data_IF_487916971838
#
_entry.id   IF_487916971838
#
_cell.length_a   1.000
_cell.length_b   1.000
_cell.length_c   1.000
_cell.angle_alpha   90.00
_cell.angle_beta   90.00
_cell.angle_gamma   90.00
#
_symmetry.space_group_name_H-M   'P 1'
#
loop_
_entity.id
_entity.type
_entity.pdbx_description
1 polymer ?
#
# COMPACT_ATOMS: atom_id res chain seq x y z
N UNK A 1 -19.60 2.61 15.50
CA UNK A 1 -19.22 3.92 14.58
C UNK A 1 -17.85 4.20 15.00
N UNK A 2 -17.48 4.47 14.07
CA UNK A 2 -16.36 5.28 13.78
C UNK A 2 -15.69 6.10 15.06
N UNK A 3 -15.37 5.51 16.08
CA UNK A 3 -14.73 6.31 17.14
C UNK A 3 -14.47 8.02 16.65
N UNK A 4 -14.64 9.12 16.88
CA UNK A 4 -13.91 10.60 16.93
C UNK A 4 -12.92 10.41 17.45
N UNK A 5 -12.03 10.86 16.45
CA UNK A 5 -10.54 10.81 16.97
C UNK A 5 -10.51 12.13 18.18
N UNK A 6 -11.13 13.23 18.26
CA UNK A 6 -11.17 13.64 19.61
C UNK A 6 -11.85 13.09 20.78
N UNK A 7 -12.96 11.92 20.53
CA UNK A 7 -13.32 11.42 21.34
C UNK A 7 -11.95 10.60 22.26
N UNK A 8 -11.54 9.81 21.39
CA UNK A 8 -10.33 8.80 21.65
C UNK A 8 -9.16 10.22 22.72
N UNK A 9 -8.69 11.07 22.45
CA UNK A 9 -7.93 12.05 23.45
C UNK A 9 -8.83 12.38 24.79
N UNK A 10 -9.70 12.23 24.61
CA UNK A 10 -10.88 12.55 25.96
C UNK A 10 -10.86 11.38 26.60
N UNK A 11 -11.34 10.13 25.90
CA UNK A 11 -11.03 8.88 26.70
C UNK A 11 -9.62 8.43 27.29
N UNK A 12 -8.71 8.49 26.86
CA UNK A 12 -6.79 8.64 27.05
C UNK A 12 -6.66 9.35 28.18
N UNK A 13 -6.61 10.82 28.39
CA UNK A 13 -7.22 11.84 29.35
C UNK A 13 -7.91 11.41 30.30
N UNK A 14 -8.78 10.80 30.05
CA UNK A 14 -9.73 10.46 31.57
C UNK A 14 -8.81 9.05 32.28
N UNK A 15 -9.06 7.79 31.50
CA UNK A 15 -7.60 7.00 31.62
C UNK A 15 -6.76 7.44 32.55
N UNK A 16 -5.88 8.25 32.17
CA UNK A 16 -4.63 8.96 32.69
C UNK A 16 -4.94 9.57 34.23
N UNK A 17 -5.95 9.96 33.80
CA UNK A 17 -6.41 11.01 35.48
C UNK A 17 -6.83 10.08 35.78
N UNK A 18 -7.76 9.49 36.06
CA UNK A 18 -8.63 7.99 36.81
C UNK A 18 -7.08 6.88 36.96
N UNK A 19 -6.37 6.81 36.63
CA UNK A 19 -4.58 6.04 37.12
C UNK A 19 -4.00 6.99 37.90
N UNK A 20 -4.59 7.90 38.47
CA UNK A 20 -3.48 8.47 39.41
C UNK A 20 -4.01 8.44 40.52
N UNK A 21 -3.07 7.95 41.80
CA UNK A 21 -3.54 7.53 42.76
C UNK A 21 -3.40 8.36 43.65
N UNK A 22 -2.29 9.58 43.24
CA UNK A 22 -2.00 10.53 44.22
C UNK A 22 -3.32 12.24 44.11
N UNK A 23 -4.42 11.94 42.80
CA UNK A 23 -5.43 13.15 43.00
C UNK A 23 -6.51 12.53 42.86
N UNK A 24 -7.55 12.96 43.82
CA UNK A 24 -8.92 13.44 43.31
C UNK A 24 -9.31 13.69 42.61
N UNK A 25 -10.48 13.34 41.64
CA UNK A 25 -10.43 13.82 40.31
C UNK A 25 -12.50 14.21 40.34
N UNK A 26 -12.73 15.15 40.45
CA UNK A 26 -13.94 15.72 40.45
C UNK A 26 -14.47 15.47 38.75
N UNK A 27 -15.18 15.68 38.71
CA UNK A 27 -16.54 15.76 37.28
C UNK A 27 -15.21 17.11 36.05
N UNK A 28 -15.70 18.24 37.11
CA UNK A 28 -14.79 19.64 36.50
C UNK A 28 -13.42 19.41 36.40
N UNK A 29 -12.80 18.84 37.52
CA UNK A 29 -11.13 18.16 36.82
C UNK A 29 -11.17 17.72 35.81
N UNK A 30 -11.95 16.55 35.40
CA UNK A 30 -11.98 15.81 33.80
C UNK A 30 -12.17 16.47 33.23
N UNK A 31 -13.23 17.66 33.18
CA UNK A 31 -13.69 18.24 32.00
C UNK A 31 -12.38 19.52 31.75
N UNK A 32 -11.69 19.86 32.51
CA UNK A 32 -10.62 20.66 32.65
C UNK A 32 -9.19 19.86 31.89
N UNK A 33 -9.13 18.81 32.85
CA UNK A 33 -7.86 18.12 31.63
C UNK A 33 -8.05 17.38 30.17
N UNK A 34 -9.83 17.26 30.07
CA UNK A 34 -9.72 16.93 28.89
C UNK A 34 -10.12 17.92 27.51
N UNK A 35 -9.89 19.35 27.92
CA UNK A 35 -10.13 20.91 27.64
C UNK A 35 -8.55 21.14 27.13
N UNK A 36 -7.94 20.80 27.88
CA UNK A 36 -6.42 20.92 27.52
C UNK A 36 -5.85 20.37 26.89
N UNK A 37 -5.74 19.02 26.98
CA UNK A 37 -5.84 17.95 26.00
C UNK A 37 -5.98 18.22 24.39
N UNK A 38 -7.27 18.13 24.33
CA UNK A 38 -8.02 18.70 22.97
C UNK A 38 -7.43 19.82 22.35
N UNK A 39 -6.99 21.23 23.32
CA UNK A 39 -6.30 22.36 22.65
C UNK A 39 -4.79 21.55 22.40
N UNK A 40 -3.79 21.28 23.49
CA UNK A 40 -2.94 20.55 22.91
C UNK A 40 -2.30 19.72 21.58
N UNK A 41 -3.70 18.70 21.57
CA UNK A 41 -3.08 17.81 20.16
C UNK A 41 -3.85 18.17 19.20
N UNK A 42 -5.16 19.16 19.23
CA UNK A 42 -6.09 19.79 17.87
C UNK A 42 -5.64 20.82 17.49
N UNK A 43 -5.70 21.86 18.53
CA UNK A 43 -5.66 23.72 18.95
C UNK A 43 -7.40 23.97 18.94
N UNK A 44 -8.34 23.28 19.84
CA UNK A 44 -9.07 22.98 19.69
C UNK A 44 -9.66 24.30 20.98
N UNK A 45 -9.26 25.25 21.09
CA UNK A 45 -10.30 26.42 22.30
C UNK A 45 -10.98 26.32 22.51
N UNK A 46 -12.11 25.75 22.26
CA UNK A 46 -13.35 25.83 22.49
C UNK A 46 -13.37 24.67 23.92
N UNK A 47 -13.65 24.95 24.59
CA UNK A 47 -13.63 24.37 25.91
C UNK A 47 -15.03 22.95 26.06
N UNK A 48 -15.10 21.68 26.79
CA UNK A 48 -15.89 20.93 26.54
C UNK A 48 -16.81 20.87 27.58
N UNK A 49 -17.96 20.63 27.73
CA UNK A 49 -19.27 20.49 28.51
C UNK A 49 -19.12 19.50 29.54
N UNK A 50 -19.84 19.72 30.50
CA UNK A 50 -20.11 18.74 31.59
C UNK A 50 -20.60 17.00 31.25
N UNK A 51 -21.53 17.61 29.88
CA UNK A 51 -22.60 16.74 29.67
C UNK A 51 -21.77 15.74 28.57
N UNK A 52 -20.52 16.00 28.08
CA UNK A 52 -20.00 15.42 27.13
C UNK A 52 -18.89 14.63 27.68
N UNK A 53 -18.13 15.10 29.05
CA UNK A 53 -17.35 13.91 29.85
C UNK A 53 -18.20 13.30 30.66
N UNK A 54 -19.18 13.16 30.81
CA UNK A 54 -19.98 12.51 31.55
C UNK A 54 -20.87 11.26 30.42
N UNK A 55 -21.02 11.88 29.50
CA UNK A 55 -21.39 10.66 28.35
C UNK A 55 -20.08 10.05 27.51
N UNK A 56 -18.60 10.53 27.75
CA UNK A 56 -17.44 9.59 27.59
C UNK A 56 -17.34 8.79 28.25
N UNK A 57 -17.82 9.10 29.58
CA UNK A 57 -17.57 8.16 31.17
C UNK A 57 -18.64 6.83 30.44
N UNK A 58 -20.13 6.87 30.45
CA UNK A 58 -20.85 5.69 30.55
C UNK A 58 -20.09 5.30 29.40
N UNK A 59 -19.61 5.77 27.88
CA UNK A 59 -19.37 5.37 26.88
C UNK A 59 -18.00 4.17 27.17
N UNK A 60 -16.93 4.90 27.89
CA UNK A 60 -16.30 3.66 28.72
C UNK A 60 -16.61 2.76 29.61
N UNK A 61 -17.61 3.22 30.30
CA UNK A 61 -18.32 1.53 30.97
C UNK A 61 -19.04 1.19 29.99
N UNK A 62 -19.67 1.22 29.32
CA UNK A 62 -20.17 0.29 28.47
C UNK A 62 -19.45 -1.15 27.42
N UNK A 63 -19.91 -1.77 27.26
CA UNK A 63 -19.62 -3.01 26.08
C UNK A 63 -19.25 -2.50 25.19
N UNK A 64 -19.70 -1.03 24.35
CA UNK A 64 -20.26 -0.57 23.17
C UNK A 64 -18.85 -0.73 22.48
N UNK A 65 -17.17 0.09 23.27
CA UNK A 65 -16.14 0.16 22.99
C UNK A 65 -15.23 -0.51 23.70
N UNK A 66 -15.89 -1.78 23.94
CA UNK A 66 -14.89 -3.04 24.29
C UNK A 66 -14.19 -2.91 25.61
N UNK A 67 -14.08 -1.29 26.33
CA UNK A 67 -13.33 -0.81 27.39
C UNK A 67 -13.99 -1.41 28.92
N UNK A 68 -15.23 -1.59 28.68
CA UNK A 68 -16.12 -2.37 30.08
C UNK A 68 -15.63 -1.71 31.70
N UNK A 69 -15.11 -0.72 31.50
CA UNK A 69 -14.10 0.44 32.39
C UNK A 69 -15.05 0.52 33.40
N UNK A 70 -13.96 -0.46 34.83
CA UNK A 70 -14.96 -0.28 35.81
C UNK A 70 -14.67 1.19 37.06
N UNK A 71 -15.28 2.44 36.49
CA UNK A 71 -15.21 3.76 36.95
C UNK A 71 -16.46 3.63 37.79
N UNK A 72 -15.87 4.11 39.20
CA UNK A 72 -16.62 4.50 40.20
C UNK A 72 -16.88 5.67 40.49
N UNK A 73 -18.04 6.00 41.30
CA UNK A 73 -17.80 7.60 42.07
C UNK A 73 -17.74 6.97 43.98
N UNK A 74 -16.75 7.73 44.17
CA UNK A 74 -16.76 7.88 45.60
C UNK A 74 -17.05 9.08 46.20
N UNK A 75 -17.57 9.35 47.85
CA UNK A 75 -17.71 10.56 47.95
C UNK A 75 -18.71 11.52 47.42
N UNK A 76 -19.57 11.04 46.61
CA UNK A 76 -20.87 11.31 45.42
C UNK A 76 -19.91 12.26 44.43
N UNK A 77 -18.82 12.71 44.80
CA UNK A 77 -18.01 13.15 44.00
C UNK A 77 -16.59 13.07 42.61
N UNK A 78 -16.30 12.35 43.25
CA UNK A 78 -14.85 12.01 43.05
C UNK A 78 -14.80 11.04 42.06
N UNK A 79 -14.02 10.50 40.97
CA UNK A 79 -14.23 9.62 40.03
C UNK A 79 -12.64 9.11 40.13
N UNK A 80 -12.61 7.86 39.89
CA UNK A 80 -11.60 6.13 40.31
C UNK A 80 -11.86 5.24 39.42
N UNK A 81 -10.89 4.20 39.12
CA UNK A 81 -11.38 2.78 39.14
C UNK A 81 -11.43 2.29 39.72
N UNK A 82 -12.41 1.26 40.10
CA UNK A 82 -12.19 0.24 40.97
C UNK A 82 -11.01 -0.94 41.27
N UNK A 83 -10.58 -1.10 39.92
CA UNK A 83 -9.27 -2.38 40.05
C UNK A 83 -8.23 -1.06 39.60
N UNK A 84 -7.45 -0.37 40.85
CA UNK A 84 -6.18 0.46 40.38
C UNK A 84 -5.33 -0.36 39.30
N UNK A 85 -5.14 -1.46 38.96
CA UNK A 85 -4.27 -2.08 37.96
C UNK A 85 -5.23 -1.52 36.68
N UNK A 86 -5.59 -1.30 36.23
CA UNK A 86 -6.97 -1.27 35.19
C UNK A 86 -6.68 0.35 34.55
N UNK A 87 -6.52 -0.08 33.05
CA UNK A 87 -6.19 0.69 31.51
C UNK A 87 -6.76 0.36 30.50
N UNK A 88 -7.90 1.74 29.69
CA UNK A 88 -8.19 1.04 28.86
C UNK A 88 -7.12 0.95 27.65
N UNK A 89 -5.88 1.20 28.08
CA UNK A 89 -4.59 0.97 27.27
C UNK A 89 -4.54 -0.39 27.37
N UNK A 90 -4.84 -0.93 28.55
CA UNK A 90 -4.55 -2.48 29.11
C UNK A 90 -5.39 -3.72 29.15
N UNK A 91 -6.56 -3.15 28.39
CA UNK A 91 -7.50 -3.74 28.12
C UNK A 91 -7.34 -4.94 27.66
N UNK A 92 -7.44 -6.44 28.32
CA UNK A 92 -7.07 -7.63 27.67
C UNK A 92 -7.90 -7.85 26.23
N UNK A 93 -7.54 -7.92 25.19
CA UNK A 93 -8.03 -8.46 23.98
C UNK A 93 -9.10 -9.79 24.23
N UNK A 94 -9.85 -9.50 23.64
CA UNK A 94 -11.31 -10.52 24.08
C UNK A 94 -11.40 -11.37 22.46
N UNK A 95 -11.50 -12.50 22.80
CA UNK A 95 -11.51 -13.52 22.05
C UNK A 95 -11.94 -12.91 20.60
N UNK A 96 -12.67 -12.58 20.47
CA UNK A 96 -13.71 -11.73 19.02
C UNK A 96 -12.25 -10.83 18.28
N UNK A 97 -11.44 -10.03 19.28
CA UNK A 97 -10.31 -9.21 18.89
C UNK A 97 -9.42 -10.03 18.61
N UNK A 98 -8.67 -11.33 19.34
CA UNK A 98 -7.88 -12.12 19.29
C UNK A 98 -8.00 -12.77 18.18
N UNK A 99 -9.04 -13.49 17.39
CA UNK A 99 -9.53 -13.81 16.10
C UNK A 99 -9.46 -12.96 14.82
N UNK A 100 -9.91 -11.71 15.36
CA UNK A 100 -9.61 -10.72 14.50
C UNK A 100 -8.41 -10.06 13.92
N UNK A 101 -7.55 -10.43 14.19
CA UNK A 101 -5.82 -10.09 14.79
C UNK A 101 -5.00 -11.23 13.93
N UNK A 102 -5.93 -12.52 14.53
CA UNK A 102 -4.87 -13.88 13.75
C UNK A 102 -5.58 -14.10 12.51
N UNK A 103 -7.08 -13.61 12.23
CA UNK A 103 -7.14 -13.70 10.50
C UNK A 103 -6.27 -12.25 9.86
N UNK A 104 -6.93 -11.28 10.53
CA UNK A 104 -4.84 -10.14 9.56
C UNK A 104 -4.48 -10.36 9.44
N UNK A 105 -3.32 -11.14 10.55
CA UNK A 105 -1.94 -11.73 10.54
C UNK A 105 -1.82 -12.82 9.67
N UNK A 106 -2.87 -13.85 9.01
CA UNK A 106 -2.75 -14.72 8.76
C UNK A 106 -2.64 -13.97 6.72
N UNK A 107 -3.45 -13.06 6.27
CA UNK A 107 -3.54 -12.29 5.46
C UNK A 107 -2.20 -11.31 5.10
N UNK A 108 -1.57 -10.88 5.62
CA UNK A 108 -0.79 -10.23 6.18
C UNK A 108 0.92 -10.52 5.33
N UNK A 109 0.71 -12.10 6.49
CA UNK A 109 1.61 -13.29 5.97
C UNK A 109 1.91 -13.68 4.69
N UNK A 110 0.66 -13.50 4.20
CA UNK A 110 0.72 -14.04 2.19
C UNK A 110 0.96 -12.87 1.30
N UNK A 111 0.93 -11.39 1.59
CA UNK A 111 1.53 -10.37 1.22
C UNK A 111 3.38 -10.80 1.24
N UNK A 112 3.94 -11.33 0.83
CA UNK A 112 5.59 -11.50 0.52
C UNK A 112 5.91 -10.39 0.71
N UNK A 113 5.52 -9.06 0.15
CA UNK A 113 6.51 -8.08 0.25
C UNK A 113 6.45 -7.27 1.59
N UNK A 114 5.80 -7.82 2.50
CA UNK A 114 5.87 -7.68 3.66
C UNK A 114 6.46 -8.34 4.55
N UNK A 115 7.21 -9.48 4.11
CA UNK A 115 7.81 -10.72 4.64
C UNK A 115 9.54 -9.78 4.61
N UNK A 116 9.75 -8.95 3.17
CA UNK A 116 11.32 -8.36 3.54
C UNK A 116 11.57 -6.99 3.78
N UNK A 117 10.47 -6.32 4.83
CA UNK A 117 10.49 -5.23 5.58
C UNK A 117 11.13 -5.77 7.21
N UNK A 118 11.70 -6.12 7.77
CA UNK A 118 12.16 -6.27 8.94
C UNK A 118 11.73 -5.67 10.46
N UNK A 119 11.50 -4.44 10.03
CA UNK A 119 10.21 -3.97 10.84
C UNK A 119 8.49 -4.58 11.17
N UNK A 120 8.01 -4.93 9.84
CA UNK A 120 7.18 -5.67 9.51
C UNK A 120 6.97 -6.98 10.00
N UNK A 121 8.01 -7.62 9.47
CA UNK A 121 8.23 -8.85 9.99
C UNK A 121 8.03 -9.21 11.67
N UNK A 122 8.64 -8.17 12.35
CA UNK A 122 8.78 -8.05 14.02
C UNK A 122 7.64 -7.52 14.22
N UNK A 123 6.93 -6.65 13.47
CA UNK A 123 5.03 -6.76 14.16
C UNK A 123 4.73 -8.08 14.16
N UNK A 124 4.40 -8.25 12.95
CA UNK A 124 3.79 -9.43 12.77
C UNK A 124 4.06 -11.04 13.58
N UNK A 125 5.25 -11.16 14.17
CA UNK A 125 5.56 -11.84 14.58
C UNK A 125 5.03 -11.91 16.30
N UNK A 126 5.43 -10.75 16.63
CA UNK A 126 4.58 -9.94 17.98
C UNK A 126 3.29 -10.24 17.99
N UNK A 127 2.62 -10.14 16.76
CA UNK A 127 1.16 -10.17 16.82
C UNK A 127 0.78 -11.25 17.26
N UNK A 128 1.38 -12.74 16.39
CA UNK A 128 1.61 -13.98 16.28
C UNK A 128 2.06 -14.92 17.82
N UNK A 129 2.97 -13.60 18.71
CA UNK A 129 3.04 -14.51 20.15
C UNK A 129 1.47 -14.01 20.85
N UNK A 130 1.24 -12.32 20.80
CA UNK A 130 -0.15 -12.38 21.18
C UNK A 130 -1.18 -13.48 21.07
N UNK A 131 -1.56 -13.85 19.81
CA UNK A 131 -2.40 -15.20 19.19
C UNK A 131 -1.93 -15.69 19.58
N UNK A 132 -0.81 -16.76 20.00
CA UNK A 132 -0.56 -18.09 19.73
C UNK A 132 -1.30 -18.67 20.73
N UNK A 133 -1.99 -18.18 21.92
CA UNK A 133 -2.45 -18.38 23.02
C UNK A 133 -3.69 -19.48 22.06
N UNK A 134 -4.50 -18.76 21.10
CA UNK A 134 -6.09 -18.84 20.47
C UNK A 134 -5.32 -19.62 18.65
N UNK A 135 -4.51 -19.75 19.05
CA UNK A 135 -4.17 -21.26 17.56
C UNK A 135 -4.93 -22.43 17.45
N UNK A 136 -6.50 -21.86 16.31
CA UNK A 136 -6.76 -22.89 15.81
C UNK A 136 -5.95 -23.27 14.56
N UNK A 137 -4.53 -24.67 14.22
CA UNK A 137 -4.53 -24.98 13.20
C UNK A 137 -5.16 -24.84 12.15
N UNK A 138 -5.48 -23.49 11.48
CA UNK A 138 -6.41 -23.56 10.19
C UNK A 138 -5.74 -23.32 8.94
N UNK A 139 -6.40 -24.07 8.10
CA UNK A 139 -5.68 -24.43 6.69
C UNK A 139 -6.66 -22.91 5.73
N UNK A 140 -5.02 -22.75 4.61
CA UNK A 140 -5.49 -21.53 4.49
C UNK A 140 -6.50 -21.13 3.39
N UNK A 141 -7.05 -20.32 3.40
CA UNK A 141 -8.20 -19.92 3.02
C UNK A 141 -8.63 -18.81 1.74
N UNK A 142 -7.46 -18.56 1.51
CA UNK A 142 -6.70 -17.31 0.71
C UNK A 142 -5.70 -17.48 0.40
N UNK A 143 -5.65 -17.75 -0.99
CA UNK A 143 -4.24 -18.08 -1.96
C UNK A 143 -3.70 -16.74 -2.75
N UNK A 144 -3.09 -16.19 -2.78
CA UNK A 144 -2.31 -14.75 -3.24
C UNK A 144 -1.39 -15.30 -4.67
N UNK A 145 -0.95 -15.20 -5.41
CA UNK A 145 -0.15 -15.45 -6.48
C UNK A 145 1.00 -15.09 -5.91
N UNK A 146 1.57 -16.55 -6.25
CA UNK A 146 3.22 -16.55 -5.38
C UNK A 146 4.23 -16.95 -6.57
N UNK A 147 5.53 -16.26 -6.91
CA UNK A 147 6.84 -16.15 -7.41
C UNK A 147 7.74 -16.75 -6.25
N UNK A 148 8.03 -17.89 -6.56
CA UNK A 148 9.05 -18.13 -5.29
C UNK A 148 10.54 -17.86 -5.71
N UNK A 149 10.92 -17.75 -7.02
CA UNK A 149 12.15 -18.08 -7.22
C UNK A 149 12.19 -16.58 -7.91
N UNK A 150 11.60 -15.32 -7.32
CA UNK A 150 11.65 -13.99 -7.39
C UNK A 150 13.05 -13.49 -6.93
N UNK A 151 13.83 -13.17 -7.48
CA UNK A 151 15.71 -12.12 -7.15
C UNK A 151 15.15 -10.72 -6.79
N UNK A 152 16.03 -10.34 -6.08
CA UNK A 152 16.24 -8.95 -5.82
C UNK A 152 15.57 -8.42 -4.80
N UNK A 153 14.66 -9.33 -4.03
CA UNK A 153 13.51 -8.97 -3.11
C UNK A 153 14.63 -8.29 -1.47
N UNK A 154 16.11 -9.16 -1.60
CA UNK A 154 16.64 -8.78 -0.09
C UNK A 154 16.82 -7.53 -0.52
N UNK A 155 16.64 -6.58 -1.45
CA UNK A 155 17.14 -5.21 -1.34
C UNK A 155 15.98 -4.09 -1.16
N UNK A 156 14.56 -5.10 -0.47
CA UNK A 156 13.28 -4.10 -0.99
C UNK A 156 13.47 -3.00 0.31
N UNK A 157 13.54 -3.74 1.38
CA UNK A 157 13.95 -3.37 3.26
C UNK A 157 14.99 -1.49 2.79
N UNK A 158 16.16 -2.12 2.28
CA UNK A 158 17.13 -1.53 2.38
C UNK A 158 16.69 -0.03 1.11
N UNK A 159 16.45 0.04 0.28
CA UNK A 159 15.84 0.75 -0.45
C UNK A 159 14.56 1.76 0.18
N UNK A 160 13.81 0.61 0.49
CA UNK A 160 12.72 1.67 1.22
C UNK A 160 13.66 2.46 2.11
N UNK A 161 14.40 2.19 3.01
CA UNK A 161 14.86 3.29 4.10
C UNK A 161 15.81 4.11 3.44
N UNK A 162 16.27 4.21 2.16
CA UNK A 162 17.10 4.35 1.71
C UNK A 162 16.62 5.84 0.91
N UNK A 163 15.36 5.49 0.27
CA UNK A 163 14.20 6.46 0.05
C UNK A 163 13.65 7.20 1.14
N UNK A 164 13.13 6.95 2.21
CA UNK A 164 12.41 7.71 3.44
C UNK A 164 13.28 8.06 3.88
N UNK A 165 14.65 7.88 4.04
CA UNK A 165 15.83 8.92 4.67
C UNK A 165 16.48 9.33 3.58
N UNK A 166 16.51 9.67 2.55
CA UNK A 166 17.27 10.33 1.62
C UNK A 166 18.10 10.21 1.51
N UNK A 167 18.56 9.03 1.48
CA UNK A 167 20.18 8.59 0.92
C UNK A 167 20.66 8.24 -0.52
N UNK A 168 21.08 8.60 -0.66
CA UNK A 168 21.76 7.88 -1.65
C UNK A 168 22.15 6.59 -2.01
N UNK A 169 22.21 6.01 -3.21
CA UNK A 169 22.84 4.45 -2.69
C UNK A 169 23.86 4.05 -3.77
N UNK A 170 24.73 3.31 -3.53
CA UNK A 170 25.53 3.04 -5.02
C UNK A 170 25.66 1.44 -5.24
N UNK A 171 24.82 1.47 -6.40
CA UNK A 171 24.49 0.04 -7.48
C UNK A 171 25.84 -0.58 -7.88
N UNK A 172 25.60 -1.57 -7.66
CA UNK A 172 26.44 -2.23 -9.14
C UNK A 172 25.31 -3.38 -9.85
N UNK A 173 25.15 -3.14 -10.89
CA UNK A 173 23.44 -3.40 -11.93
C UNK A 173 24.09 -3.72 -13.05
N UNK A 174 23.12 -4.76 -13.70
CA UNK A 174 23.85 -5.55 -14.73
C UNK A 174 21.97 -5.78 -15.28
N UNK A 175 21.81 -4.81 -16.17
CA UNK A 175 21.11 -5.45 -17.53
C UNK A 175 21.16 -6.56 -18.31
N UNK A 176 19.93 -7.49 -18.36
CA UNK A 176 19.80 -8.32 -19.02
C UNK A 176 20.49 -8.57 -20.76
N UNK A 177 20.75 -7.31 -20.94
CA UNK A 177 21.42 -7.09 -22.60
C UNK A 177 22.40 -6.84 -22.60
N UNK A 178 22.77 -6.41 -20.80
CA UNK A 178 24.29 -5.96 -21.23
C UNK A 178 25.51 -7.17 -21.00
N UNK A 179 26.44 -6.53 -21.30
CA UNK A 179 27.77 -7.43 -21.29
C UNK A 179 28.43 -7.21 -20.27
N UNK A 180 28.42 -6.45 -19.40
CA UNK A 180 29.15 -6.38 -18.21
C UNK A 180 28.31 -5.74 -17.35
N UNK A 181 28.55 -5.71 -15.72
CA UNK A 181 27.90 -5.04 -14.53
C UNK A 181 28.29 -3.46 -14.75
N UNK A 182 27.58 -2.42 -14.57
CA UNK A 182 28.16 -1.12 -14.30
C UNK A 182 27.57 -0.87 -12.53
N UNK A 183 28.89 0.31 -11.98
CA UNK A 183 28.34 0.43 -10.82
C UNK A 183 28.17 2.16 -10.93
N UNK A 184 27.78 2.31 -10.55
CA UNK A 184 27.41 4.27 -9.93
C UNK A 184 26.20 4.27 -8.81
N UNK A 185 26.13 5.54 -8.75
CA UNK A 185 25.80 6.28 -7.59
C UNK A 185 24.21 6.80 -8.26
N UNK A 186 23.21 6.36 -7.71
CA UNK A 186 21.72 6.74 -7.59
C UNK A 186 20.69 6.94 -6.80
N UNK A 187 20.06 7.74 -6.88
CA UNK A 187 18.92 8.23 -6.41
C UNK A 187 17.72 7.76 -6.41
N UNK A 188 17.41 7.13 -5.55
CA UNK A 188 15.82 6.46 -5.55
C UNK A 188 14.76 7.19 -4.72
N UNK A 189 13.65 7.61 -5.68
CA UNK A 189 12.77 7.94 -5.38
C UNK A 189 11.43 7.11 -5.19
N UNK A 190 11.29 5.87 -5.45
CA UNK A 190 9.45 5.21 -5.49
C UNK A 190 10.06 3.58 -5.80
N UNK A 191 9.63 2.68 -5.15
CA UNK A 191 9.46 0.99 -5.39
C UNK A 191 7.71 0.76 -5.97
N UNK A 192 8.21 0.12 -7.02
CA UNK A 192 6.81 0.04 -7.99
C UNK A 192 6.95 -1.51 -8.19
N UNK A 193 6.05 -2.06 -7.71
CA UNK A 193 5.54 -3.46 -8.22
C UNK A 193 4.44 -3.43 -9.85
N UNK A 194 4.95 -4.46 -10.09
CA UNK A 194 4.10 -4.99 -11.49
C UNK A 194 4.19 -6.32 -11.69
N UNK A 195 3.29 -6.90 -11.70
CA UNK A 195 3.62 -8.58 -11.89
C UNK A 195 4.63 -9.34 -11.35
N UNK A 196 4.46 -9.26 -10.10
CA UNK A 196 5.55 -10.00 -8.85
C UNK A 196 6.60 -9.33 -9.61
N UNK A 197 7.19 -8.42 -10.17
CA UNK A 197 8.70 -7.46 -10.44
C UNK A 197 8.26 -6.58 -9.45
N UNK A 198 9.74 -6.38 -8.67
CA UNK A 198 9.57 -4.75 -8.13
C UNK A 198 10.60 -3.79 -8.95
N UNK A 199 10.38 -2.75 -8.86
CA UNK A 199 11.79 -1.60 -9.72
C UNK A 199 11.51 -0.60 -8.68
N UNK A 200 12.45 0.27 -8.71
CA UNK A 200 13.39 1.06 -7.99
C UNK A 200 13.14 2.60 -9.30
N UNK A 201 12.85 3.34 -9.03
CA UNK A 201 13.02 4.57 -9.91
C UNK A 201 13.58 5.81 -9.07
N UNK A 202 14.23 6.42 -9.71
CA UNK A 202 15.13 7.19 -9.19
C UNK A 202 16.46 7.44 -10.39
N UNK A 203 17.20 8.74 -9.72
CA UNK A 203 18.31 9.28 -11.33
C UNK A 203 19.92 8.66 -10.83
N UNK A 204 20.54 8.62 -12.01
CA UNK A 204 21.51 8.00 -11.80
C UNK A 204 22.71 9.45 -11.90
N UNK A 205 23.68 9.08 -10.98
CA UNK A 205 24.82 10.50 -11.01
C UNK A 205 24.73 11.71 -11.20
N UNK A 206 24.88 12.36 -12.24
CA UNK A 206 24.14 14.15 -12.31
C UNK A 206 22.45 14.43 -12.60
N UNK A 207 22.17 13.13 -12.12
CA UNK A 207 20.73 13.11 -11.63
C UNK A 207 19.69 13.89 -13.42
N UNK A 208 20.11 13.98 -14.43
CA UNK A 208 19.04 14.25 -15.27
C UNK A 208 17.95 13.53 -15.97
N UNK A 209 18.02 12.56 -15.87
CA UNK A 209 16.82 11.13 -16.66
C UNK A 209 16.83 10.21 -15.39
N UNK A 210 15.12 10.24 -15.41
CA UNK A 210 14.67 9.48 -14.35
C UNK A 210 14.80 7.94 -15.04
N UNK A 211 14.85 7.32 -13.82
CA UNK A 211 15.31 5.60 -15.06
C UNK A 211 14.37 4.67 -14.08
N UNK A 212 13.82 3.62 -14.59
CA UNK A 212 13.47 2.55 -13.77
C UNK A 212 14.42 1.31 -13.80
N UNK A 213 14.58 0.89 -12.94
CA UNK A 213 15.79 0.02 -12.59
C UNK A 213 14.90 -1.61 -11.70
N UNK A 214 14.84 -2.51 -12.55
CA UNK A 214 14.23 -3.76 -11.82
C UNK A 214 15.51 -4.43 -10.72
N UNK A 215 15.16 -4.67 -9.46
CA UNK A 215 15.65 -5.20 -8.50
C UNK A 215 15.96 -6.71 -8.56
N UNK A 216 15.82 -7.68 -9.28
CA UNK A 216 15.87 -9.03 -9.95
C UNK A 216 17.59 -8.36 -10.95
N UNK A 217 17.80 -7.46 -11.33
CA UNK A 217 18.81 -6.94 -12.26
C UNK A 217 20.36 -6.19 -11.16
N UNK A 218 20.22 -6.13 -9.77
CA UNK A 218 20.85 -5.66 -8.95
C UNK A 218 21.83 -7.12 -8.60
N UNK A 219 23.42 -6.59 -8.38
CA UNK A 219 24.33 -7.35 -8.08
C UNK A 219 24.66 -6.89 -6.50
N UNK A 220 25.30 -6.12 -6.55
CA UNK A 220 25.09 -5.00 -5.08
C UNK A 220 24.94 -4.22 -4.76
N UNK A 221 24.58 -3.30 -3.46
CA UNK A 221 24.02 -1.80 -3.34
C UNK A 221 24.39 -2.12 -1.31
N UNK A 222 24.96 -0.81 -1.76
CA UNK A 222 25.54 0.20 -0.67
C UNK A 222 24.76 1.43 -0.61
N UNK A 223 24.45 1.98 0.75
CA UNK A 223 23.52 3.39 1.36
C UNK A 223 24.96 4.01 1.55
N UNK A 224 24.84 5.45 1.42
CA UNK A 224 26.24 6.23 1.20
C UNK A 224 25.12 7.20 1.97
N UNK A 225 24.69 7.31 3.49
CA UNK A 225 24.13 8.01 4.34
C UNK A 225 25.15 10.02 3.86
N UNK A 226 25.89 9.46 4.11
CA UNK A 226 26.96 11.06 4.16
C UNK A 226 27.45 11.50 2.57
N UNK A 227 26.14 10.92 1.64
CA UNK A 227 26.50 11.92 0.37
C UNK A 227 25.62 12.77 0.09
N UNK A 228 25.66 14.02 -0.30
CA UNK A 228 24.32 14.63 -0.98
C UNK A 228 23.23 13.52 -1.44
N UNK A 229 22.11 14.01 -1.05
CA UNK A 229 20.94 13.18 -2.12
C UNK A 229 20.23 14.48 -2.82
N UNK A 230 20.09 14.05 -4.20
CA UNK A 230 19.21 14.79 -5.36
C UNK A 230 17.51 14.51 -5.08
N UNK A 231 16.89 15.44 -4.39
CA UNK A 231 15.59 15.14 -4.37
C UNK A 231 15.12 14.89 -6.18
N UNK A 232 13.54 14.27 -5.29
CA UNK A 232 13.21 14.44 -7.00
C UNK A 232 12.44 15.29 -6.91
N UNK A 233 12.47 16.18 -8.47
CA UNK A 233 11.65 16.95 -8.90
C UNK A 233 11.35 16.46 -10.46
N UNK A 234 11.41 14.97 -10.31
CA UNK A 234 11.19 14.89 -12.18
C UNK A 234 9.62 14.08 -12.61
N UNK A 235 9.43 13.84 -11.15
CA UNK A 235 7.33 13.38 -11.08
C UNK A 235 7.14 13.24 -9.87
N UNK A 236 5.57 13.94 -9.73
CA UNK A 236 5.06 13.00 -9.12
C UNK A 236 4.31 11.82 -8.50
N UNK A 237 5.02 10.97 -7.53
CA UNK A 237 4.48 9.59 -7.42
C UNK A 237 3.11 9.43 -7.89
N UNK A 238 2.30 10.00 -6.93
CA UNK A 238 0.85 9.96 -6.82
C UNK A 238 0.35 9.76 -8.50
N UNK A 239 0.56 10.90 -9.56
CA UNK A 239 0.25 10.44 -10.65
C UNK A 239 1.26 9.81 -12.12
N UNK A 240 2.08 9.67 -11.82
CA UNK A 240 3.44 9.54 -12.83
C UNK A 240 2.78 7.90 -13.75
N UNK A 241 1.87 7.49 -12.85
CA UNK A 241 1.81 6.05 -13.40
C UNK A 241 -0.10 6.50 -14.07
N UNK A 242 -0.71 7.00 -13.78
CA UNK A 242 -1.62 7.53 -14.32
C UNK A 242 -2.28 7.25 -16.14
N UNK A 243 -1.30 7.27 -16.89
CA UNK A 243 -1.26 7.37 -18.02
C UNK A 243 -0.49 5.75 -18.17
N UNK A 244 -0.36 5.35 -17.56
CA UNK A 244 1.01 4.16 -18.19
C UNK A 244 -0.25 2.83 -17.75
N UNK A 245 0.05 2.10 -18.27
CA UNK A 245 -0.13 0.05 -18.55
C UNK A 245 1.30 -0.17 -17.87
N UNK A 246 1.45 -0.66 -16.34
CA UNK A 246 2.98 -1.50 -16.62
C UNK A 246 3.67 -0.31 -15.71
N UNK A 247 5.41 -0.04 -16.35
CA UNK A 247 6.08 0.54 -15.64
C UNK A 247 7.12 0.89 -16.34
N UNK A 248 6.91 1.12 -17.55
CA UNK A 248 7.93 1.90 -18.76
C UNK A 248 7.26 3.00 -18.96
N UNK A 249 8.44 4.19 -18.68
CA UNK A 249 7.64 5.80 -19.57
C UNK A 249 9.23 5.91 -19.70
N UNK A 250 9.28 6.36 -21.16
CA UNK A 250 10.05 7.07 -21.92
C UNK A 250 10.55 8.44 -21.77
N UNK A 251 11.27 9.15 -21.81
CA UNK A 251 11.54 10.27 -21.42
C UNK A 251 10.37 10.95 -22.67
N UNK A 252 9.81 11.94 -22.11
CA UNK A 252 9.18 12.89 -23.69
C UNK A 252 8.07 12.17 -24.37
N UNK A 253 7.57 10.99 -23.52
CA UNK A 253 6.46 9.90 -24.25
C UNK A 253 5.06 10.76 -23.55
N UNK A 254 4.15 10.89 -24.83
CA UNK A 254 2.86 11.20 -24.33
C UNK A 254 1.43 10.23 -24.15
N UNK A 255 0.82 10.48 -23.31
CA UNK A 255 -0.48 9.91 -23.32
C UNK A 255 -1.07 9.90 -24.83
N UNK A 256 -1.87 8.85 -25.84
CA UNK A 256 -2.43 8.60 -27.01
C UNK A 256 -3.37 7.47 -26.59
N UNK A 257 -4.89 8.29 -27.70
CA UNK A 257 -5.62 7.38 -27.44
C UNK A 257 -5.89 6.11 -28.62
N UNK A 258 -5.73 5.00 -27.56
CA UNK A 258 -5.39 3.97 -28.44
C UNK A 258 -7.21 2.89 -28.46
N UNK A 259 -7.46 2.94 -29.39
CA UNK A 259 -8.71 1.99 -29.75
C UNK A 259 -8.23 0.94 -30.57
N UNK A 260 -9.20 -0.06 -29.86
CA UNK A 260 -9.01 -1.56 -29.79
C UNK A 260 -10.37 -2.45 -29.77
N UNK A 261 -10.80 -3.34 -30.90
CA UNK A 261 -11.98 -4.35 -30.69
C UNK A 261 -11.22 -5.07 -30.01
N UNK A 262 -12.09 -5.78 -29.09
CA UNK A 262 -12.38 -6.86 -28.17
C UNK A 262 -13.12 -8.10 -28.46
N UNK A 263 -13.42 -9.40 -29.20
CA UNK A 263 -13.95 -10.75 -29.80
C UNK A 263 -14.98 -10.67 -28.45
N UNK A 264 -16.31 -10.97 -28.73
CA UNK A 264 -17.63 -11.32 -27.89
C UNK A 264 -17.25 -11.96 -26.30
N UNK A 265 -16.34 -13.37 -26.87
CA UNK A 265 -15.88 -14.24 -26.18
C UNK A 265 -14.77 -13.46 -24.74
N UNK A 266 -14.03 -12.47 -25.09
CA UNK A 266 -13.23 -11.79 -24.24
C UNK A 266 -13.80 -10.52 -23.73
N UNK A 267 -15.16 -9.93 -24.08
CA UNK A 267 -15.26 -8.58 -23.85
C UNK A 267 -16.07 -8.62 -22.45
N UNK A 268 -16.68 -9.71 -21.73
CA UNK A 268 -16.89 -9.58 -20.57
C UNK A 268 -15.39 -9.51 -19.53
N UNK A 269 -14.69 -10.44 -19.66
CA UNK A 269 -13.20 -10.34 -19.22
C UNK A 269 -12.61 -8.82 -19.11
N UNK A 270 -12.36 -8.82 -20.35
CA UNK A 270 -11.98 -6.79 -20.01
C UNK A 270 -12.87 -5.78 -20.01
N UNK A 271 -14.21 -5.86 -19.33
CA UNK A 271 -15.35 -5.02 -18.99
C UNK A 271 -14.84 -4.84 -17.50
N UNK A 272 -14.75 -6.27 -16.40
CA UNK A 272 -15.17 -6.42 -15.22
C UNK A 272 -13.64 -6.10 -15.07
N UNK A 273 -12.45 -6.11 -15.80
CA UNK A 273 -11.32 -5.87 -15.14
C UNK A 273 -10.46 -5.25 -16.38
N UNK A 274 -10.68 -4.00 -16.42
CA UNK A 274 -10.13 -2.80 -17.52
C UNK A 274 -8.59 -2.72 -18.01
N UNK A 275 -8.10 -2.64 -18.78
CA UNK A 275 -6.76 -2.87 -19.21
C UNK A 275 -6.16 -1.55 -18.49
N UNK A 276 -6.93 -0.33 -18.40
CA UNK A 276 -6.45 0.38 -17.95
C UNK A 276 -7.40 1.43 -16.96
N UNK A 277 -7.69 2.60 -16.77
CA UNK A 277 -8.70 3.08 -15.71
C UNK A 277 -9.24 3.80 -16.73
N UNK A 278 -9.43 4.49 -17.83
CA UNK A 278 -9.30 5.29 -18.69
C UNK A 278 -10.62 4.39 -19.70
N UNK A 279 -10.83 3.60 -19.51
CA UNK A 279 -11.36 2.58 -20.60
C UNK A 279 -12.54 2.79 -20.58
N UNK A 280 -13.42 3.45 -21.48
CA UNK A 280 -14.62 3.49 -21.50
C UNK A 280 -15.07 2.48 -22.96
N UNK A 281 -16.42 2.09 -22.81
CA UNK A 281 -16.97 1.38 -23.69
C UNK A 281 -17.20 2.18 -24.79
N UNK A 282 -16.36 1.93 -26.21
CA UNK A 282 -17.26 3.41 -26.87
C UNK A 282 -18.33 2.24 -27.83
N UNK A 283 -18.44 1.29 -28.36
CA UNK A 283 -19.64 0.91 -29.01
C UNK A 283 -19.76 -0.52 -28.89
N UNK A 284 -20.98 -1.28 -28.80
CA UNK A 284 -21.01 -2.73 -28.55
C UNK A 284 -21.92 -3.37 -29.93
N UNK A 285 -21.21 -4.09 -30.84
CA UNK A 285 -21.35 -4.36 -31.91
C UNK A 285 -22.80 -5.94 -31.98
N UNK A 286 -23.14 -5.87 -33.14
CA UNK A 286 -24.24 -6.84 -32.83
C UNK A 286 -23.33 -8.53 -33.00
N UNK A 287 -22.42 -8.91 -33.34
CA UNK A 287 -22.15 -10.08 -33.05
C UNK A 287 -21.48 -9.99 -31.67
N UNK A 288 -21.75 -9.62 -30.58
CA UNK A 288 -21.22 -8.86 -29.28
C UNK A 288 -20.03 -8.60 -29.04
N UNK A 289 -18.94 -8.43 -29.68
CA UNK A 289 -18.07 -8.11 -29.94
C UNK A 289 -17.89 -6.27 -29.29
N UNK A 290 -17.39 -5.80 -28.79
CA UNK A 290 -16.93 -4.48 -28.03
C UNK A 290 -15.60 -3.74 -28.63
N UNK A 291 -16.22 -2.12 -29.09
CA UNK A 291 -14.89 -1.44 -28.96
C UNK A 291 -14.53 -0.42 -28.08
N UNK A 292 -13.13 -0.47 -27.58
CA UNK A 292 -13.12 -0.31 -26.25
C UNK A 292 -11.63 1.22 -26.97
N UNK A 293 -11.64 2.07 -25.97
CA UNK A 293 -10.68 3.37 -26.02
C UNK A 293 -9.92 3.23 -24.95
N UNK A 294 -8.66 3.52 -25.10
CA UNK A 294 -7.72 3.83 -23.50
C UNK A 294 -6.81 5.02 -23.72
N UNK A 295 -6.58 5.65 -22.87
CA UNK A 295 -5.33 7.23 -22.68
C UNK A 295 -4.46 6.75 -22.16
N UNK A 296 -3.59 6.52 -22.42
CA UNK A 296 -2.14 5.40 -22.18
C UNK A 296 -0.69 5.92 -23.22
N UNK A 297 0.28 6.56 -22.45
CA UNK A 297 1.65 6.06 -23.44
C UNK A 297 1.85 4.66 -23.78
N UNK A 298 2.54 4.55 -24.99
CA UNK A 298 2.52 2.95 -25.82
C UNK A 298 3.53 2.76 -25.32
N UNK A 299 3.67 1.51 -24.62
CA UNK A 299 5.26 0.81 -24.03
C UNK A 299 4.72 -0.52 -24.40
N UNK A 300 5.83 -0.99 -24.26
CA UNK A 300 6.08 -2.71 -24.21
C UNK A 300 4.91 -3.04 -23.36
N UNK A 301 4.88 -2.64 -22.40
CA UNK A 301 3.81 -3.65 -21.45
C UNK A 301 2.85 -3.66 -21.80
N UNK A 302 2.05 -2.56 -22.57
CA UNK A 302 0.64 -2.53 -23.37
C UNK A 302 0.65 -4.01 -24.45
N UNK A 303 2.02 -3.75 -25.34
CA UNK A 303 1.81 -4.67 -26.39
C UNK A 303 1.69 -5.60 -26.16
N UNK A 304 2.22 -5.99 -24.63
CA UNK A 304 2.10 -7.69 -24.10
C UNK A 304 0.99 -8.20 -23.60
N UNK A 305 0.58 -7.34 -23.01
CA UNK A 305 -1.33 -7.27 -22.52
C UNK A 305 -1.97 -7.66 -24.16
N UNK A 306 -1.99 -7.17 -24.97
CA UNK A 306 -2.59 -6.87 -26.07
C UNK A 306 -2.19 -8.16 -26.94
N UNK A 307 -1.15 -8.96 -27.23
CA UNK A 307 -0.90 -10.03 -27.58
C UNK A 307 -1.13 -11.20 -26.37
N UNK A 308 -1.06 -10.97 -25.30
CA UNK A 308 -1.87 -11.91 -24.06
C UNK A 308 -3.46 -12.37 -24.73
N UNK A 309 -3.80 -11.88 -25.37
CA UNK A 309 -5.33 -12.06 -26.32
C UNK A 309 -5.51 -12.36 -27.27
N UNK A 310 -3.85 -12.35 -27.99
CA UNK A 310 -4.07 -12.92 -29.06
C UNK A 310 -4.77 -12.27 -30.54
N UNK A 311 -5.90 -13.48 -30.87
CA UNK A 311 -6.99 -12.99 -32.18
C UNK A 311 -8.27 -12.36 -31.13
N UNK A 312 -8.11 -12.71 -29.56
CA UNK A 312 -9.13 -11.95 -28.98
C UNK A 312 -9.07 -10.28 -29.27
N UNK A 313 -8.30 -9.64 -29.29
CA UNK A 313 -8.10 -7.99 -29.29
C UNK A 313 -7.36 -7.95 -30.67
N UNK A 314 -8.14 -6.46 -31.54
CA UNK A 314 -7.56 -6.48 -32.54
C UNK A 314 -7.52 -4.55 -32.44
N UNK A 315 -6.29 -4.03 -32.10
CA UNK A 315 -5.85 -2.80 -32.19
C UNK A 315 -6.65 -2.14 -33.74
N UNK A 316 -7.16 -0.66 -33.26
CA UNK A 316 -7.94 -0.14 -34.34
C UNK A 316 -6.82 1.18 -35.03
N UNK A 317 -6.36 1.74 -33.61
CA UNK A 317 -5.66 2.87 -33.64
C UNK A 317 -4.89 3.57 -32.56
N UNK A 318 -3.37 3.84 -32.45
CA UNK A 318 -2.91 4.75 -33.58
C UNK A 318 -2.32 3.48 -34.99
N UNK A 319 -2.30 4.37 -36.03
CA UNK A 319 -1.71 3.44 -37.19
C UNK A 319 -0.61 2.97 -36.71
N UNK A 320 0.51 3.58 -36.02
CA UNK A 320 1.64 3.33 -35.89
C UNK A 320 1.50 1.86 -35.11
N UNK A 321 0.89 1.63 -33.72
CA UNK A 321 0.85 0.46 -33.09
C UNK A 321 0.02 -0.53 -33.98
N UNK A 322 -0.82 -0.24 -34.86
CA UNK A 322 -1.67 -1.12 -35.89
C UNK A 322 -0.54 -2.03 -36.37
N UNK A 323 0.52 -0.81 -36.44
CA UNK A 323 1.40 -1.82 -37.96
C UNK A 323 2.45 -2.71 -37.26
N UNK A 324 2.83 -2.03 -36.21
CA UNK A 324 3.77 -2.49 -35.05
C UNK A 324 2.98 -4.25 -34.52
N UNK A 325 1.83 -4.31 -34.45
CA UNK A 325 1.40 -5.29 -33.78
C UNK A 325 1.02 -6.38 -35.07
N UNK A 326 0.77 -6.02 -35.80
CA UNK A 326 0.73 -6.85 -37.74
C UNK A 326 2.18 -7.17 -37.81
N UNK A 327 3.08 -6.64 -37.39
CA UNK A 327 4.50 -7.11 -38.17
C UNK A 327 5.01 -8.04 -36.93
N UNK A 328 4.68 -8.22 -35.86
CA UNK A 328 4.86 -8.77 -34.72
C UNK A 328 4.47 -9.86 -34.09
N UNK A 329 2.74 -10.16 -34.62
CA UNK A 329 2.17 -11.15 -34.55
C UNK A 329 2.37 -11.69 -35.80
N UNK A 330 2.77 -11.41 -37.24
CA UNK A 330 2.90 -12.47 -38.36
C UNK A 330 4.30 -12.94 -38.68
N UNK A 331 5.57 -12.43 -37.08
CA UNK A 331 6.93 -13.37 -37.02
C UNK A 331 6.96 -13.96 -36.06
N UNK A 332 5.62 -13.76 -35.27
CA UNK A 332 5.32 -14.72 -34.40
C UNK A 332 4.28 -16.26 -34.74
N UNK A 333 3.62 -15.84 -36.09
CA UNK A 333 2.96 -17.02 -36.92
C UNK A 333 4.20 -17.34 -37.55
N UNK A 334 5.23 -17.23 -37.94
CA UNK A 334 5.94 -18.08 -38.57
C UNK A 334 6.75 -19.03 -38.03
N UNK A 335 7.01 -18.66 -36.87
CA UNK A 335 7.65 -19.77 -35.90
C UNK A 335 7.04 -20.98 -35.90
N UNK A 336 5.73 -21.12 -35.77
CA UNK A 336 4.95 -22.19 -35.90
C UNK A 336 4.58 -22.75 -36.75
N UNK A 337 4.79 -22.64 -38.39
CA UNK A 337 4.61 -22.68 -39.62
C UNK A 337 6.00 -23.55 -40.32
N UNK A 338 7.16 -23.09 -39.18
CA UNK A 338 8.51 -23.82 -39.90
C UNK A 338 8.70 -25.03 -38.92
N UNK A 339 8.20 -25.25 -38.27
CA UNK A 339 8.11 -26.76 -37.57
C UNK A 339 7.97 -27.80 -38.34
N UNK A 340 8.90 -28.04 -39.33
CA UNK A 340 8.53 -29.65 -40.03
C UNK A 340 9.97 -29.90 -39.61
#
# INVERSE_FOLDING_TARGET
MPANRNALIRYKTIDNCLRNPYRRWTLEDLVDACSDALYEYEGIDKGISKRTVQMDIQMMRSEKLGYNAPIVVYENKYYKYEDPEYSITQTPLNEQDLKTMSEAVEVLRQFKGFSYFTEMSDIINRLEDHVASARMKTTPVIDFEKNESLKGLDYLDTIYHAIVNEHPIQLKYRSFKARSANSFIFYPYLLKEYRNRWFVYGVRGNGRILQNLALDRIQSLEVLPQEHYIKNTFFDPNTFFDDLVGVTKNTGSVAEKVGFKVAAAEAPYIITKPIHRSQPVMERLADGSVILEIEVVINHELERVFFGYAEGIQVLYPKTLVELMGRKLKKAAEQYTHSK
#
